data_IF_821732169873
#
_entry.id   IF_821732169873
#
_cell.length_a   1.000
_cell.length_b   1.000
_cell.length_c   1.000
_cell.angle_alpha   90.00
_cell.angle_beta   90.00
_cell.angle_gamma   90.00
#
_symmetry.space_group_name_H-M   'P 1'
#
loop_
_entity.id
_entity.type
_entity.pdbx_description
1 polymer ?
#
# COMPACT_ATOMS: atom_id res chain seq x y z
N UNK A 1 14.18 7.08 1.47
CA UNK A 1 14.98 7.73 0.09
C UNK A 1 14.43 8.90 0.35
N UNK A 2 13.65 9.51 1.17
CA UNK A 2 13.52 11.16 0.98
C UNK A 2 14.86 12.07 1.35
N UNK A 3 14.90 11.51 2.87
CA UNK A 3 16.06 12.44 3.48
C UNK A 3 17.82 11.95 2.59
N UNK A 4 17.52 10.89 1.99
CA UNK A 4 18.78 10.79 1.16
C UNK A 4 18.83 11.85 -0.41
N UNK A 5 17.76 12.38 -0.52
CA UNK A 5 17.80 13.32 -1.87
C UNK A 5 17.46 12.55 -3.13
N UNK A 6 17.09 11.07 -2.97
CA UNK A 6 16.90 10.34 -4.11
C UNK A 6 15.79 11.01 -4.82
N UNK A 7 16.19 11.11 -5.94
CA UNK A 7 14.77 11.73 -6.95
C UNK A 7 14.30 10.50 -7.70
N UNK A 8 12.90 10.69 -8.26
CA UNK A 8 12.19 9.99 -8.82
C UNK A 8 12.66 8.71 -10.01
N UNK A 9 13.87 10.36 -10.50
CA UNK A 9 14.13 9.59 -11.97
C UNK A 9 15.31 8.94 -11.99
N UNK A 10 16.19 8.86 -10.71
CA UNK A 10 17.21 7.93 -10.64
C UNK A 10 17.07 6.32 -10.42
N UNK A 11 15.21 6.13 -9.76
CA UNK A 11 14.93 4.83 -10.23
C UNK A 11 14.11 4.17 -11.33
N UNK A 12 13.41 5.74 -12.06
CA UNK A 12 12.33 5.56 -12.77
C UNK A 12 13.20 5.76 -14.39
N UNK A 13 14.33 6.09 -14.55
CA UNK A 13 14.82 6.16 -15.33
C UNK A 13 15.80 5.40 -15.58
N UNK A 14 16.15 4.79 -16.82
CA UNK A 14 17.37 3.94 -16.97
C UNK A 14 18.47 4.88 -17.97
N UNK A 15 19.30 4.14 -18.19
CA UNK A 15 20.74 4.20 -19.05
C UNK A 15 20.18 5.12 -20.20
N UNK A 16 19.26 4.38 -20.90
CA UNK A 16 18.89 5.29 -22.24
C UNK A 16 18.11 6.35 -22.30
N UNK A 17 17.72 6.91 -20.82
CA UNK A 17 16.51 8.43 -20.36
C UNK A 17 15.20 7.42 -20.80
N UNK A 18 14.80 6.30 -20.51
CA UNK A 18 13.80 5.57 -20.79
C UNK A 18 13.18 5.65 -19.56
N UNK A 19 11.63 6.36 -19.50
CA UNK A 19 10.97 5.52 -18.27
C UNK A 19 10.49 4.06 -18.08
N UNK A 20 10.85 4.12 -16.70
CA UNK A 20 11.11 2.15 -16.42
C UNK A 20 10.01 1.99 -15.00
N UNK A 21 9.41 0.66 -14.71
CA UNK A 21 9.30 0.77 -13.85
C UNK A 21 10.73 0.17 -12.75
N UNK A 22 10.62 0.31 -11.54
CA UNK A 22 12.07 0.06 -11.09
C UNK A 22 11.61 -1.40 -10.33
N UNK A 23 12.37 -2.25 -10.33
CA UNK A 23 12.65 -3.77 -9.78
C UNK A 23 13.24 -3.55 -8.53
N UNK A 24 13.44 -5.21 -8.30
CA UNK A 24 14.54 -5.50 -7.04
C UNK A 24 15.89 -4.75 -7.19
N UNK A 25 16.18 -5.17 -8.98
CA UNK A 25 17.80 -5.16 -9.31
C UNK A 25 17.82 -3.22 -9.04
N UNK A 26 17.20 -2.70 -9.51
CA UNK A 26 16.76 -1.17 -9.17
C UNK A 26 17.61 -0.41 -7.85
N UNK A 27 17.41 -1.12 -6.67
CA UNK A 27 17.93 -0.47 -5.30
C UNK A 27 19.00 -1.08 -5.24
N UNK A 28 19.61 -2.23 -5.91
CA UNK A 28 20.98 -2.72 -5.46
C UNK A 28 22.09 -1.89 -6.19
N UNK A 29 21.57 -1.20 -6.72
CA UNK A 29 22.59 0.06 -7.84
C UNK A 29 22.70 1.08 -6.36
N UNK A 30 22.22 1.94 -5.30
CA UNK A 30 22.90 1.91 -4.18
C UNK A 30 22.78 1.31 -2.79
N UNK A 31 21.84 0.04 -2.85
CA UNK A 31 21.39 -0.64 -1.67
C UNK A 31 22.02 -2.04 -1.30
N UNK A 32 22.73 -2.83 -0.42
CA UNK A 32 23.65 -3.81 -0.69
C UNK A 32 22.52 -5.33 -0.79
N UNK A 33 23.05 -6.31 -1.32
CA UNK A 33 22.01 -7.49 -1.48
C UNK A 33 21.41 -7.28 -0.61
N UNK A 34 19.88 -8.06 -1.10
CA UNK A 34 19.22 -8.21 0.01
C UNK A 34 17.60 -7.32 0.35
N UNK A 35 18.18 -5.84 0.04
CA UNK A 35 17.47 -4.91 -0.38
C UNK A 35 16.26 -5.43 -1.56
N UNK A 36 16.69 -5.92 -2.68
CA UNK A 36 15.92 -6.71 -3.85
C UNK A 36 14.60 -7.70 -3.15
N UNK A 37 15.29 -8.49 -2.35
CA UNK A 37 14.36 -9.30 -1.44
C UNK A 37 13.23 -8.59 -0.79
N UNK A 38 13.34 -7.40 0.35
CA UNK A 38 13.10 -6.65 0.88
C UNK A 38 11.94 -6.32 0.28
N UNK A 39 12.04 -5.58 -1.33
CA UNK A 39 10.86 -5.36 -1.65
C UNK A 39 9.85 -5.79 -1.86
N UNK A 40 10.08 -6.77 -2.66
CA UNK A 40 9.36 -8.09 -3.03
C UNK A 40 8.61 -8.54 -1.89
N UNK A 41 9.19 -9.01 -0.76
CA UNK A 41 7.85 -8.81 0.47
C UNK A 41 7.43 -8.00 0.80
N UNK A 42 7.74 -6.57 0.69
CA UNK A 42 6.93 -5.75 0.74
C UNK A 42 5.66 -5.72 -0.14
N UNK A 43 5.91 -5.93 -1.05
CA UNK A 43 4.96 -5.79 -2.41
C UNK A 43 3.71 -6.78 -2.06
N UNK A 44 4.93 -8.69 -2.21
CA UNK A 44 3.43 -9.24 -1.23
C UNK A 44 2.89 -9.18 0.11
N UNK A 45 3.64 -8.72 0.85
CA UNK A 45 2.63 -8.45 2.25
C UNK A 45 1.64 -7.72 2.38
N UNK A 46 2.08 -6.37 1.44
CA UNK A 46 0.80 -5.22 1.60
C UNK A 46 -0.03 -5.91 0.37
N UNK A 47 0.06 -6.37 -0.75
CA UNK A 47 -0.75 -6.98 -1.26
C UNK A 47 -1.69 -7.80 -0.96
N UNK A 48 -1.62 -8.58 -0.13
CA UNK A 48 -1.81 -9.90 0.66
C UNK A 48 -2.88 -8.67 1.70
N UNK A 49 -2.39 -7.83 2.26
CA UNK A 49 -3.45 -7.20 3.41
C UNK A 49 -4.49 -6.47 2.70
N UNK A 50 -4.06 -5.62 1.77
CA UNK A 50 -4.75 -4.66 0.52
C UNK A 50 -6.31 -5.68 0.21
N UNK A 51 -5.78 -6.67 -0.36
CA UNK A 51 -6.75 -8.05 -0.47
C UNK A 51 -7.86 -8.39 0.49
N UNK A 52 -7.38 -8.41 1.45
CA UNK A 52 -7.52 -8.62 2.90
C UNK A 52 -8.97 -7.11 3.06
N UNK A 53 -8.33 -6.17 2.98
CA UNK A 53 -9.18 -5.16 3.20
C UNK A 53 -10.10 -4.71 2.25
N UNK A 54 -10.33 -4.70 1.08
CA UNK A 54 -11.10 -5.15 0.09
C UNK A 54 -11.93 -5.79 0.50
N UNK A 55 -11.96 -7.30 1.02
CA UNK A 55 -12.75 -8.50 1.51
C UNK A 55 -13.57 -8.04 2.99
N UNK A 56 -13.40 -6.67 3.60
CA UNK A 56 -13.60 -6.57 4.43
C UNK A 56 -15.13 -5.53 3.73
N UNK A 57 -14.53 -4.12 3.20
CA UNK A 57 -15.47 -3.67 2.73
C UNK A 57 -16.72 -3.79 2.13
N UNK A 58 -16.38 -5.03 0.82
CA UNK A 58 -17.16 -6.25 0.73
C UNK A 58 -18.27 -6.46 1.46
N UNK A 59 -17.79 -6.85 2.97
CA UNK A 59 -18.89 -7.44 3.82
C UNK A 59 -19.23 -6.20 4.36
N UNK A 60 -18.72 -5.01 4.68
CA UNK A 60 -18.97 -4.18 5.11
C UNK A 60 -20.59 -3.02 4.64
N UNK A 61 -20.43 -3.37 3.04
CA UNK A 61 -21.31 -3.07 1.70
C UNK A 61 -22.64 -4.17 2.40
N UNK A 62 -22.10 -5.06 2.84
CA UNK A 62 -23.42 -6.64 2.72
C UNK A 62 -24.55 -6.32 4.03
N UNK A 63 -23.48 -5.68 5.22
CA UNK A 63 -23.70 -5.81 5.97
C UNK A 63 -25.03 -4.38 6.57
N UNK A 64 -25.70 -4.31 7.35
CA UNK A 64 -26.70 -3.30 7.72
C UNK A 64 -25.68 -2.33 8.78
N UNK A 65 -24.80 -1.32 7.89
CA UNK A 65 -24.36 -0.49 8.65
C UNK A 65 -25.17 0.98 8.93
N UNK A 66 -24.90 1.31 10.27
CA UNK A 66 -25.71 2.26 11.08
C UNK A 66 -25.30 3.81 10.70
N UNK A 67 -26.34 4.57 9.95
CA UNK A 67 -25.89 5.78 9.21
C UNK A 67 -25.23 6.74 9.83
N UNK A 68 -24.55 6.61 11.06
CA UNK A 68 -23.84 7.55 11.36
C UNK A 68 -21.99 6.57 11.22
N UNK A 69 -22.54 5.66 11.00
CA UNK A 69 -20.74 4.64 10.27
C UNK A 69 -20.82 4.99 8.71
N UNK A 70 -21.89 5.56 8.32
CA UNK A 70 -21.44 5.23 6.50
C UNK A 70 -20.34 6.61 6.26
N UNK A 71 -20.13 7.62 6.56
CA UNK A 71 -19.44 8.62 6.15
C UNK A 71 -17.46 7.78 6.79
N UNK A 72 -17.69 7.33 7.72
CA UNK A 72 -16.40 6.56 8.03
C UNK A 72 -16.22 5.49 7.30
N UNK A 73 -17.14 4.39 7.26
CA UNK A 73 -16.89 3.71 5.16
C UNK A 73 -16.32 4.18 4.40
N UNK A 74 -17.45 5.41 4.16
CA UNK A 74 -16.90 6.09 2.83
C UNK A 74 -15.01 6.52 2.98
N UNK A 75 -15.04 7.04 3.88
CA UNK A 75 -13.89 7.48 3.79
C UNK A 75 -12.64 6.22 4.06
N UNK A 76 -12.85 5.17 4.73
CA UNK A 76 -11.83 4.20 4.91
C UNK A 76 -11.82 3.28 3.43
N UNK A 77 -12.92 3.92 2.26
CA UNK A 77 -12.53 3.19 1.32
C UNK A 77 -12.02 3.76 0.17
N UNK A 78 -12.12 5.59 0.53
CA UNK A 78 -11.37 6.15 -0.19
C UNK A 78 -9.91 6.20 0.01
N UNK A 79 -9.65 6.25 1.51
CA UNK A 79 -8.23 5.87 1.73
C UNK A 79 -7.02 4.44 1.08
N UNK A 80 -8.48 3.11 1.28
CA UNK A 80 -7.80 1.87 0.64
C UNK A 80 -7.95 2.23 -0.98
N UNK A 81 -8.39 3.20 -1.84
CA UNK A 81 -8.40 3.02 -3.22
C UNK A 81 -6.89 4.12 -3.08
N UNK A 82 -6.68 4.88 -2.70
CA UNK A 82 -5.54 5.38 -2.63
C UNK A 82 -4.34 4.59 -2.92
N UNK A 83 -4.15 3.40 -1.58
CA UNK A 83 -3.53 2.92 -1.46
C UNK A 83 -2.89 1.73 -2.82
N UNK A 84 -4.31 1.66 -3.19
CA UNK A 84 -4.54 0.45 -4.02
C UNK A 84 -4.03 1.22 -5.63
N UNK A 85 -4.22 2.55 -5.90
CA UNK A 85 -3.63 3.39 -6.83
C UNK A 85 -1.78 3.21 -6.95
N UNK A 86 -1.04 3.14 -5.89
CA UNK A 86 0.49 3.30 -5.23
C UNK A 86 1.22 1.94 -5.83
N UNK A 87 1.18 1.89 -7.09
CA UNK A 87 1.62 0.62 -7.88
C UNK A 87 2.77 0.34 -7.36
N UNK A 88 4.05 0.89 -6.44
CA UNK A 88 4.80 0.57 -5.75
C UNK A 88 4.40 -0.38 -4.64
N UNK A 89 3.41 -0.49 -3.94
CA UNK A 89 3.16 -1.21 -3.19
C UNK A 89 3.47 -0.86 -1.73
N UNK A 90 4.17 0.32 -1.66
CA UNK A 90 4.34 1.25 -0.26
C UNK A 90 6.31 1.49 -0.37
N UNK A 91 6.92 0.52 -1.31
CA UNK A 91 7.93 0.99 -1.50
C UNK A 91 8.33 2.66 -1.50
N UNK A 92 7.49 3.37 -1.76
CA UNK A 92 7.78 4.97 -1.33
C UNK A 92 8.20 5.46 -0.08
N UNK A 93 6.98 4.73 0.47
CA UNK A 93 7.35 5.02 2.33
C UNK A 93 7.22 3.37 2.48
N UNK A 94 7.39 2.52 2.75
CA UNK A 94 6.66 1.23 3.45
C UNK A 94 5.96 1.08 5.14
N UNK A 95 7.21 2.15 5.66
CA UNK A 95 6.22 2.32 7.20
C UNK A 95 5.45 2.58 7.16
N UNK A 96 4.72 3.96 6.42
CA UNK A 96 3.23 4.87 6.29
C UNK A 96 2.92 3.94 5.73
N UNK A 97 2.91 3.43 4.59
CA UNK A 97 1.84 2.74 3.77
C UNK A 97 1.35 1.30 4.97
N UNK A 98 2.30 0.95 5.53
CA UNK A 98 1.83 -0.23 6.20
C UNK A 98 1.13 -0.03 7.42
N UNK A 99 1.57 1.67 8.23
CA UNK A 99 0.37 2.08 9.20
C UNK A 99 -1.04 2.19 8.75
N UNK A 100 -1.38 2.70 7.33
CA UNK A 100 -2.38 3.13 6.84
C UNK A 100 -3.25 1.52 6.47
N UNK A 101 -2.60 1.06 6.34
CA UNK A 101 -3.06 -0.15 6.24
C UNK A 101 -3.76 -0.93 7.21
N UNK A 102 -2.64 -1.47 8.22
CA UNK A 102 -3.21 -1.84 9.54
C UNK A 102 -4.32 -1.03 10.42
N UNK A 103 -4.39 0.34 9.93
CA UNK A 103 -5.73 1.46 10.57
C UNK A 103 -6.81 1.20 10.12
N UNK A 104 -6.83 1.20 8.68
CA UNK A 104 -8.22 0.61 8.03
C UNK A 104 -8.49 -0.34 8.39
N UNK A 105 -7.70 -2.09 8.45
CA UNK A 105 -7.99 -2.95 8.89
C UNK A 105 -8.74 -2.87 9.91
N UNK A 106 -8.20 -2.45 10.86
CA UNK A 106 -8.85 -2.04 12.04
C UNK A 106 -10.05 -1.73 12.34
N UNK A 107 -10.04 -0.27 11.81
CA UNK A 107 -11.23 0.38 11.68
C UNK A 107 -12.70 -0.47 10.84
N UNK A 108 -12.11 -1.38 9.93
CA UNK A 108 -13.17 -2.12 9.37
C UNK A 108 -13.37 -2.97 10.48
N UNK A 109 -12.28 -3.67 10.94
CA UNK A 109 -13.01 -5.08 11.96
C UNK A 109 -14.00 -4.19 12.73
N UNK A 110 -14.19 -2.61 13.22
CA UNK A 110 -14.75 -2.42 14.38
C UNK A 110 -15.96 -2.11 13.99
N UNK A 111 -15.95 -1.77 12.73
CA UNK A 111 -17.36 -1.63 11.89
C UNK A 111 -18.27 -3.04 11.36
N UNK A 112 -17.72 -4.10 11.22
CA UNK A 112 -18.06 -5.45 10.39
C UNK A 112 -18.43 -6.42 11.85
N UNK A 113 -19.93 -6.50 11.72
CA UNK A 113 -20.75 -7.46 12.74
C UNK A 113 -19.70 -8.99 13.09
N UNK A 114 -19.38 -9.04 14.11
CA UNK A 114 -18.98 -10.40 14.41
C UNK A 114 -19.60 -11.61 13.94
N UNK A 115 -19.16 -13.00 13.45
CA UNK A 115 -19.90 -13.93 13.40
C UNK A 115 -19.51 -15.11 14.08
#
# INVERSE_FOLDING_TARGET
>A
MQEAEVTCQQCHLNDDQAVVRPDGKTCLTCHDAGYDKMLEEWKTTNSEKLQSIEKLLARVDSADVPAENRSRVANLRAMAGLLEKDGSRGAHNSVLYQEYLDRISTQLNELVPYR
#
